data_IF_673398744811
#
_entry.id   IF_673398744811
#
_cell.length_a   1.000
_cell.length_b   1.000
_cell.length_c   1.000
_cell.angle_alpha   90.00
_cell.angle_beta   90.00
_cell.angle_gamma   90.00
#
_symmetry.space_group_name_H-M   'P 1'
#
loop_
_entity.id
_entity.type
_entity.pdbx_description
1 polymer ?
#
# COMPACT_ATOMS: atom_id res chain seq x y z
N UNK A 1 12.64 -0.36 -8.22
CA UNK A 1 12.68 -1.36 -6.91
C UNK A 1 11.81 -2.93 -7.91
N UNK A 2 11.28 -2.82 -8.63
CA UNK A 2 10.75 -4.00 -9.19
C UNK A 2 9.39 -5.08 -8.70
N UNK A 3 9.04 -4.10 -7.63
CA UNK A 3 7.93 -5.00 -7.84
C UNK A 3 6.59 -4.68 -8.58
N UNK A 4 5.74 -5.42 -9.04
CA UNK A 4 5.14 -5.54 -10.64
C UNK A 4 3.79 -6.17 -10.21
N UNK A 5 3.10 -6.78 -8.75
CA UNK A 5 1.91 -7.37 -8.39
C UNK A 5 1.68 -6.23 -7.47
N UNK A 6 0.42 -5.41 -7.78
CA UNK A 6 -0.11 -4.53 -6.86
C UNK A 6 -2.05 -4.45 -7.30
N UNK A 7 -2.62 -4.53 -6.61
CA UNK A 7 -4.45 -4.94 -6.70
C UNK A 7 -4.38 -3.08 -5.75
N UNK A 8 -5.46 -2.48 -6.05
CA UNK A 8 -6.07 -1.16 -6.22
C UNK A 8 -7.10 -1.03 -5.95
N UNK A 9 -8.15 -0.75 -4.90
CA UNK A 9 -9.24 -0.48 -4.98
C UNK A 9 -10.07 0.77 -4.52
N UNK A 10 -10.71 1.63 -5.28
CA UNK A 10 -11.43 2.68 -4.69
C UNK A 10 -12.01 2.85 -3.26
N UNK A 11 -11.65 3.31 -2.18
CA UNK A 11 -12.30 3.12 -0.78
C UNK A 11 -12.88 4.73 -0.44
N UNK A 12 -13.36 4.73 0.83
CA UNK A 12 -14.27 6.21 1.44
C UNK A 12 -13.29 5.73 3.00
N UNK A 13 -12.50 6.81 3.70
CA UNK A 13 -12.23 6.44 4.43
C UNK A 13 -12.11 7.86 5.60
N UNK A 14 -12.14 7.69 7.07
CA UNK A 14 -11.63 8.85 7.69
C UNK A 14 -11.01 8.39 9.00
N UNK A 15 -10.23 9.34 9.32
CA UNK A 15 -9.47 9.98 10.17
C UNK A 15 -9.70 10.69 10.63
N UNK A 16 -10.48 10.98 12.06
CA UNK A 16 -11.06 11.98 13.56
C UNK A 16 -9.11 11.69 13.84
N UNK A 17 -8.27 12.34 13.97
CA UNK A 17 -7.77 13.39 15.12
C UNK A 17 -8.79 14.71 15.55
N UNK A 18 -8.73 13.78 16.51
CA UNK A 18 -9.27 14.42 17.75
C UNK A 18 -8.56 15.90 17.84
N UNK A 19 -9.48 17.21 17.25
CA UNK A 19 -9.41 18.54 17.91
C UNK A 19 -9.06 19.31 17.06
N UNK A 20 -8.47 19.18 15.21
CA UNK A 20 -8.16 19.99 14.54
C UNK A 20 -9.93 20.03 13.15
N UNK A 21 -10.72 20.55 13.98
CA UNK A 21 -11.49 20.97 12.73
C UNK A 21 -10.93 21.53 11.56
N UNK A 22 -10.22 20.96 10.44
CA UNK A 22 -9.59 21.22 8.86
C UNK A 22 -10.47 22.40 8.36
N UNK A 23 -10.34 23.58 8.49
CA UNK A 23 -10.88 24.43 8.12
C UNK A 23 -10.94 24.09 6.69
N UNK A 24 -11.55 23.65 5.88
CA UNK A 24 -11.37 23.89 4.18
C UNK A 24 -12.53 24.20 3.45
N UNK A 25 -13.15 25.13 3.49
CA UNK A 25 -14.46 25.56 2.91
C UNK A 25 -15.77 26.07 3.86
N UNK A 26 -15.65 26.19 5.04
CA UNK A 26 -16.96 27.11 5.88
C UNK A 26 -17.97 26.53 5.39
N UNK A 27 -17.95 25.05 5.77
CA UNK A 27 -19.04 24.40 6.54
C UNK A 27 -18.35 23.03 7.38
N UNK A 28 -18.87 23.58 9.10
CA UNK A 28 -18.49 22.18 9.48
C UNK A 28 -18.71 20.82 9.22
N UNK A 29 -17.75 20.27 9.08
CA UNK A 29 -17.68 18.93 8.95
C UNK A 29 -18.35 17.93 9.75
N UNK A 30 -19.75 18.23 9.81
CA UNK A 30 -20.39 16.80 11.03
C UNK A 30 -19.34 15.58 10.53
N UNK A 31 -19.24 14.89 12.11
CA UNK A 31 -18.50 13.98 11.82
C UNK A 31 -18.74 12.26 11.14
N UNK A 32 -19.90 12.31 10.15
CA UNK A 32 -19.94 11.72 8.86
C UNK A 32 -19.59 11.36 7.71
N UNK A 33 -18.50 12.49 7.67
CA UNK A 33 -18.28 12.75 5.97
C UNK A 33 -16.63 11.91 5.51
N UNK A 34 -17.12 10.87 5.30
CA UNK A 34 -15.75 9.70 4.60
C UNK A 34 -15.13 10.42 3.21
N UNK A 35 -14.20 10.66 3.06
CA UNK A 35 -13.23 11.48 2.06
C UNK A 35 -12.97 9.64 1.02
N UNK A 36 -12.88 10.57 -0.25
CA UNK A 36 -12.46 9.25 -0.96
C UNK A 36 -10.55 9.33 -0.84
N UNK A 37 -10.37 8.12 -1.04
CA UNK A 37 -8.89 7.04 -0.81
C UNK A 37 -8.58 6.08 -1.96
N UNK A 38 -7.62 5.75 -1.94
CA UNK A 38 -7.19 4.58 -2.98
C UNK A 38 -6.61 4.01 -1.82
N UNK A 39 -7.19 2.28 -1.96
CA UNK A 39 -6.14 1.70 -1.01
C UNK A 39 -5.05 0.37 -2.09
N UNK A 40 -4.07 0.55 -1.71
CA UNK A 40 -2.94 -0.22 -2.47
C UNK A 40 -2.95 -1.77 -1.33
N UNK A 41 -2.66 -3.03 -2.01
CA UNK A 41 -2.54 -4.05 -1.94
C UNK A 41 -1.50 -4.66 -2.24
N UNK A 42 0.17 -4.48 -2.01
CA UNK A 42 0.88 -5.28 -2.28
C UNK A 42 1.45 -6.37 -1.41
N UNK A 43 1.39 -7.46 -1.52
CA UNK A 43 2.10 -8.71 -1.06
C UNK A 43 3.93 -8.77 -1.51
N UNK A 44 4.37 -8.68 -0.73
CA UNK A 44 6.02 -8.99 -1.02
C UNK A 44 7.19 -10.14 -0.14
N UNK A 45 7.81 -10.27 -0.31
CA UNK A 45 9.20 -11.16 0.56
C UNK A 45 9.50 -10.12 1.66
N UNK A 46 9.48 -10.85 2.48
CA UNK A 46 9.73 -10.08 4.21
C UNK A 46 11.19 -9.42 4.01
N UNK A 47 11.86 -9.88 2.97
CA UNK A 47 13.87 -9.08 2.83
C UNK A 47 12.64 -7.96 1.82
N UNK A 48 11.92 -7.48 1.65
CA UNK A 48 11.39 -6.52 0.69
C UNK A 48 10.41 -5.49 1.18
N UNK A 49 9.89 -5.67 2.07
CA UNK A 49 8.97 -5.02 3.23
C UNK A 49 9.51 -3.44 3.38
N UNK A 50 10.64 -3.13 4.27
CA UNK A 50 11.13 -1.52 4.51
C UNK A 50 11.12 -0.69 3.22
N UNK A 51 12.21 -1.43 2.22
CA UNK A 51 12.09 -0.56 0.51
C UNK A 51 10.70 -0.42 -0.01
N UNK A 52 9.68 -1.41 -0.08
CA UNK A 52 8.24 -0.96 -0.53
C UNK A 52 7.84 0.50 0.61
N UNK A 53 7.73 -0.05 2.10
CA UNK A 53 7.26 1.24 2.60
C UNK A 53 8.00 2.27 2.38
N UNK A 54 9.54 2.75 2.67
CA UNK A 54 10.05 4.05 2.36
C UNK A 54 9.25 4.21 0.55
N UNK A 55 9.54 3.60 0.06
CA UNK A 55 9.13 4.04 -1.66
C UNK A 55 7.47 5.00 -1.35
N UNK A 56 6.65 3.75 -0.85
CA UNK A 56 5.02 4.61 -0.48
C UNK A 56 5.33 6.02 0.53
N UNK A 57 6.44 5.97 1.67
CA UNK A 57 6.25 7.11 1.65
C UNK A 57 6.82 8.08 1.13
N UNK A 58 8.46 7.98 0.66
CA UNK A 58 8.69 8.63 -0.55
C UNK A 58 7.78 9.73 -1.56
N UNK A 59 6.74 9.00 -2.09
CA UNK A 59 5.80 9.13 -3.08
C UNK A 59 4.94 10.01 -3.06
N UNK A 60 4.36 8.99 -2.07
CA UNK A 60 2.77 9.60 -1.04
C UNK A 60 2.49 10.60 0.22
N UNK A 61 3.92 11.11 -0.03
CA UNK A 61 4.24 12.22 1.79
C UNK A 61 3.73 13.15 1.11
N UNK A 62 2.46 14.08 1.35
CA UNK A 62 2.78 16.00 0.96
C UNK A 62 3.19 16.28 2.26
N UNK A 63 2.89 15.92 2.79
CA UNK A 63 3.21 16.39 4.75
C UNK A 63 1.88 17.08 5.48
N UNK A 64 0.88 17.13 4.60
CA UNK A 64 -0.42 17.33 5.37
C UNK A 64 -0.96 16.42 5.65
N UNK A 65 -2.31 16.55 6.50
CA UNK A 65 -3.01 15.54 7.22
C UNK A 65 -4.06 14.83 6.14
N UNK A 66 -3.84 13.31 6.19
CA UNK A 66 -4.24 12.59 5.28
C UNK A 66 -3.60 11.84 4.59
N UNK A 67 -2.60 12.32 4.59
CA UNK A 67 -1.05 11.54 3.24
C UNK A 67 -1.51 9.70 3.87
N UNK A 68 -2.44 9.16 4.35
CA UNK A 68 -3.20 8.02 4.81
C UNK A 68 -1.87 7.19 6.17
N UNK A 69 -2.12 5.48 5.92
CA UNK A 69 -1.29 4.68 7.03
C UNK A 69 -1.20 3.55 6.07
N UNK A 70 -0.23 3.40 6.56
CA UNK A 70 0.29 1.92 6.25
C UNK A 70 0.17 0.85 6.79
N UNK A 71 -0.28 -0.91 6.38
CA UNK A 71 -0.53 -1.58 7.71
C UNK A 71 -0.04 -2.71 7.29
N UNK A 72 0.96 -3.61 7.65
CA UNK A 72 1.26 -4.71 7.99
C UNK A 72 0.69 -5.94 8.35
N UNK A 73 0.24 -6.46 7.47
CA UNK A 73 -0.26 -7.89 7.38
C UNK A 73 0.78 -8.88 7.14
N UNK A 74 0.52 -9.94 8.15
CA UNK A 74 0.98 -11.21 7.88
C UNK A 74 0.34 -11.89 6.95
N UNK A 75 0.91 -12.49 5.64
CA UNK A 75 0.29 -13.28 4.44
C UNK A 75 1.12 -14.83 4.90
N UNK A 76 0.89 -15.84 5.33
CA UNK A 76 0.73 -17.51 5.46
C UNK A 76 1.26 -17.88 4.51
N UNK A 77 0.63 -17.70 3.18
CA UNK A 77 0.69 -18.51 2.03
C UNK A 77 0.23 -17.87 0.57
N UNK A 78 1.08 -18.08 -0.55
CA UNK A 78 0.71 -16.85 -2.01
C UNK A 78 0.97 -18.68 -2.89
N UNK A 79 -0.81 -17.86 -3.54
CA UNK A 79 -0.62 -19.35 -4.82
C UNK A 79 -1.17 -18.68 -5.98
N UNK A 80 -0.03 -19.21 -7.02
CA UNK A 80 -0.75 -18.88 -8.12
C UNK A 80 -1.73 -19.27 -9.16
N UNK A 81 -2.70 -19.35 -9.11
CA UNK A 81 -3.74 -19.82 -9.85
C UNK A 81 -3.09 -20.78 -11.49
N UNK A 82 -2.76 -20.00 -12.01
CA UNK A 82 -2.88 -20.17 -13.13
C UNK A 82 -1.71 -21.94 -13.64
N UNK A 83 -0.66 -21.87 -12.79
CA UNK A 83 0.46 -23.00 -12.40
C UNK A 83 0.28 -23.71 -11.10
N UNK A 84 -0.56 -23.36 -10.30
CA UNK A 84 -0.52 -23.95 -8.72
C UNK A 84 0.86 -23.70 -7.84
N UNK A 85 1.53 -23.40 -8.16
CA UNK A 85 2.78 -22.57 -7.57
C UNK A 85 3.13 -22.01 -6.26
N UNK A 86 3.13 -21.97 -5.30
CA UNK A 86 3.15 -21.67 -3.78
C UNK A 86 4.51 -21.23 -3.33
N UNK A 87 3.90 -20.14 -2.09
CA UNK A 87 5.02 -19.75 -1.32
C UNK A 87 5.50 -18.66 -2.32
N UNK A 88 6.94 -18.82 -2.04
CA UNK A 88 8.03 -18.13 -2.69
C UNK A 88 8.27 -17.85 -4.05
N UNK A 89 7.84 -19.24 -5.33
CA UNK A 89 7.69 -19.27 -5.81
C UNK A 89 6.07 -18.63 -6.45
N UNK A 90 5.13 -18.32 -6.37
CA UNK A 90 4.06 -18.00 -6.49
C UNK A 90 4.30 -16.32 -6.58
N UNK A 91 4.96 -15.82 -5.32
CA UNK A 91 4.90 -14.67 -5.32
C UNK A 91 6.11 -13.65 -6.05
N UNK A 92 7.09 -14.80 -6.52
CA UNK A 92 8.27 -14.14 -7.68
C UNK A 92 7.09 -13.81 -8.91
N UNK A 93 7.65 -12.90 -9.31
CA UNK A 93 7.32 -11.66 -10.53
C UNK A 93 8.69 -12.22 -11.41
N UNK A 94 8.61 -12.86 -13.03
CA UNK A 94 9.71 -12.80 -13.37
C UNK A 94 9.61 -11.02 -14.13
N UNK A 95 11.21 -10.86 -14.13
CA UNK A 95 11.69 -9.59 -14.05
C UNK A 95 11.92 -8.89 -12.90
N UNK A 96 11.40 -9.04 -11.70
CA UNK A 96 11.04 -8.86 -10.08
C UNK A 96 12.47 -8.08 -10.03
N UNK A 97 12.12 -7.91 -8.95
CA UNK A 97 13.17 -7.49 -7.82
C UNK A 97 14.13 -8.74 -7.76
N UNK A 98 14.06 -9.88 -7.55
CA UNK A 98 14.93 -11.00 -7.69
C UNK A 98 16.01 -10.88 -8.72
N UNK A 99 15.45 -10.92 -9.92
CA UNK A 99 15.80 -10.98 -11.04
C UNK A 99 16.82 -9.64 -11.37
N UNK A 100 16.65 -8.66 -10.80
CA UNK A 100 17.37 -7.49 -11.39
C UNK A 100 18.64 -7.32 -10.56
N UNK A 101 18.26 -7.94 -9.13
CA UNK A 101 19.23 -8.45 -8.03
C UNK A 101 20.56 -9.36 -8.71
N UNK A 102 20.41 -10.26 -9.62
CA UNK A 102 21.09 -11.30 -9.96
C UNK A 102 21.54 -10.97 -11.34
N UNK A 103 21.12 -9.78 -11.86
CA UNK A 103 21.73 -9.48 -12.79
C UNK A 103 22.72 -8.55 -12.79
N UNK A 104 23.53 -8.12 -11.49
CA UNK A 104 24.51 -7.57 -11.20
C UNK A 104 25.36 -8.28 -10.43
#
# INVERSE_FOLDING_TARGET
>A
MGIRGVTVSDVRGFGAQGGSAERQGGSEFSEDNFVAKVKMEIVVGKDQVEAVIDKIIEEGRTGEIGDGKIFLVPVADVIRVRTGERGEKAERMTGGRYDMSAAT
#
